data_IF_393876240463
#
_entry.id   IF_393876240463
#
_cell.length_a   1.000
_cell.length_b   1.000
_cell.length_c   1.000
_cell.angle_alpha   90.00
_cell.angle_beta   90.00
_cell.angle_gamma   90.00
#
_symmetry.space_group_name_H-M   'P 1'
#
loop_
_entity.id
_entity.type
_entity.pdbx_description
1 polymer ?
#
# COMPACT_ATOMS: atom_id res chain seq x y z
N UNK A 1 -17.86 -7.46 41.25
CA UNK A 1 -18.02 -6.55 40.88
C UNK A 1 -16.97 -5.06 40.15
N UNK A 2 -15.64 -5.71 40.96
CA UNK A 2 -14.66 -5.13 40.24
C UNK A 2 -14.09 -5.78 38.99
N UNK A 3 -14.00 -6.61 39.06
CA UNK A 3 -13.40 -7.46 37.45
C UNK A 3 -14.13 -7.56 36.34
N UNK A 4 -15.58 -7.37 36.57
CA UNK A 4 -16.45 -6.92 35.65
C UNK A 4 -15.96 -5.38 34.63
N UNK A 5 -15.74 -4.52 35.80
CA UNK A 5 -15.27 -3.05 35.45
C UNK A 5 -14.21 -3.00 34.48
N UNK A 6 -13.29 -3.87 35.30
CA UNK A 6 -12.07 -3.86 34.34
C UNK A 6 -11.74 -4.90 32.90
N UNK A 7 -12.60 -5.59 32.68
CA UNK A 7 -13.01 -6.06 31.48
C UNK A 7 -13.71 -5.44 30.39
N UNK A 8 -14.64 -3.96 31.04
CA UNK A 8 -15.58 -3.32 30.07
C UNK A 8 -14.42 -2.12 29.80
N UNK A 9 -13.39 -1.62 30.56
CA UNK A 9 -12.45 -0.60 30.34
C UNK A 9 -11.17 -1.18 29.00
N UNK A 10 -11.08 -2.69 29.11
CA UNK A 10 -10.13 -3.25 28.45
C UNK A 10 -10.61 -3.64 27.12
N UNK A 11 -12.17 -3.84 27.34
CA UNK A 11 -13.06 -3.93 25.74
C UNK A 11 -13.07 -2.63 25.05
N UNK A 12 -13.44 -1.70 26.20
CA UNK A 12 -13.54 -0.30 25.37
C UNK A 12 -12.27 0.41 25.02
N UNK A 13 -11.15 0.22 25.25
CA UNK A 13 -9.41 0.58 24.65
C UNK A 13 -9.21 -0.30 23.29
N UNK A 14 -9.82 -1.81 23.62
CA UNK A 14 -9.34 -2.48 22.19
C UNK A 14 -10.16 -1.89 21.25
N UNK A 15 -11.71 -1.68 21.72
CA UNK A 15 -12.16 -0.97 20.42
C UNK A 15 -11.82 0.59 19.72
N UNK A 16 -11.62 1.25 20.83
CA UNK A 16 -10.99 2.73 20.47
C UNK A 16 -9.53 2.22 19.39
N UNK A 17 -8.71 1.52 19.57
CA UNK A 17 -7.80 0.80 19.25
C UNK A 17 -8.21 0.59 17.55
N UNK A 18 -9.01 -0.40 17.32
CA UNK A 18 -9.32 -0.50 15.98
C UNK A 18 -10.40 0.56 15.58
N UNK A 19 -11.10 1.27 16.03
CA UNK A 19 -11.62 2.80 15.10
C UNK A 19 -10.58 3.43 14.61
N UNK A 20 -9.10 3.78 15.62
CA UNK A 20 -8.27 4.73 14.98
C UNK A 20 -7.67 3.93 13.79
N UNK A 21 -7.56 2.72 13.92
CA UNK A 21 -6.65 2.10 12.83
C UNK A 21 -7.35 1.80 11.62
N UNK A 22 -9.04 1.60 11.94
CA UNK A 22 -10.01 1.99 10.60
C UNK A 22 -10.01 3.39 9.86
N UNK A 23 -9.54 4.58 10.95
CA UNK A 23 -9.38 5.92 10.32
C UNK A 23 -8.16 5.92 9.49
N UNK A 24 -7.69 5.76 10.42
CA UNK A 24 -6.45 5.53 9.43
C UNK A 24 -6.15 5.02 8.56
N UNK A 25 -6.50 3.84 8.16
CA UNK A 25 -6.70 3.37 6.76
C UNK A 25 -7.45 4.39 5.85
N UNK A 26 -8.39 4.65 6.43
CA UNK A 26 -9.71 4.82 5.45
C UNK A 26 -8.87 6.79 4.68
N UNK A 27 -8.31 7.19 5.91
CA UNK A 27 -7.46 8.47 5.43
C UNK A 27 -6.69 8.23 4.42
N UNK A 28 -5.59 7.27 4.36
CA UNK A 28 -4.40 6.71 3.58
C UNK A 28 -5.27 6.96 2.71
N UNK A 29 -6.30 5.78 2.20
CA UNK A 29 -7.13 5.52 0.83
C UNK A 29 -7.86 6.70 0.71
N UNK A 30 -8.47 7.61 1.28
CA UNK A 30 -8.66 8.68 0.42
C UNK A 30 -8.29 9.88 -0.15
N UNK A 31 -6.45 9.59 0.24
CA UNK A 31 -5.39 10.22 -0.50
C UNK A 31 -5.61 10.03 -2.16
N UNK A 32 -5.67 8.73 -1.99
CA UNK A 32 -5.85 7.75 -3.38
C UNK A 32 -6.80 8.31 -4.76
N UNK A 33 -6.92 9.54 -4.95
CA UNK A 33 -7.97 10.02 -5.71
C UNK A 33 -8.24 9.51 -6.96
N UNK A 34 -6.81 9.45 -7.31
CA UNK A 34 -6.69 9.33 -8.81
C UNK A 34 -6.04 7.42 -9.22
N UNK A 35 -6.66 7.15 -10.49
CA UNK A 35 -5.91 5.55 -11.03
C UNK A 35 -5.44 6.03 -12.61
N UNK A 36 -4.17 5.24 -12.62
CA UNK A 36 -3.48 5.32 -13.72
C UNK A 36 -2.68 3.44 -14.13
N UNK A 37 -2.32 4.03 -15.33
CA UNK A 37 -1.68 2.20 -16.00
C UNK A 37 0.05 2.54 -15.54
N UNK A 38 0.53 1.54 -14.97
CA UNK A 38 1.80 1.41 -14.34
C UNK A 38 2.36 0.28 -15.50
N UNK A 39 3.70 0.45 -15.97
CA UNK A 39 4.21 -0.61 -16.73
C UNK A 39 5.24 -1.32 -15.68
N UNK A 40 5.31 -2.44 -15.89
CA UNK A 40 6.32 -2.87 -14.56
C UNK A 40 7.83 -2.74 -15.40
N UNK A 41 8.89 -2.51 -15.39
CA UNK A 41 9.87 -2.05 -15.82
C UNK A 41 10.69 -2.93 -15.57
N UNK A 42 11.09 -3.79 -13.73
CA UNK A 42 11.94 -4.49 -13.16
C UNK A 42 11.47 -5.60 -12.08
N UNK A 43 12.16 -6.59 -11.96
CA UNK A 43 11.59 -7.31 -10.89
C UNK A 43 12.95 -7.47 -10.33
N UNK A 44 12.70 -7.64 -9.22
CA UNK A 44 14.06 -7.79 -7.91
C UNK A 44 13.73 -8.55 -7.17
N UNK A 45 14.40 -10.02 -6.69
CA UNK A 45 13.44 -11.03 -5.15
C UNK A 45 14.87 -10.74 -4.69
N UNK A 46 14.16 -10.50 -3.21
CA UNK A 46 15.42 -10.54 -1.95
C UNK A 46 14.71 -11.75 -1.35
N UNK A 47 15.64 -12.52 -0.54
CA UNK A 47 15.27 -13.71 0.12
C UNK A 47 16.06 -12.82 1.61
N UNK A 48 15.15 -13.01 2.61
CA UNK A 48 15.70 -12.74 3.72
C UNK A 48 15.95 -14.00 4.71
N UNK A 49 16.92 -14.18 5.46
CA UNK A 49 17.32 -15.60 5.97
C UNK A 49 16.39 -15.36 7.35
N UNK A 50 15.91 -14.50 7.92
CA UNK A 50 15.35 -14.78 8.76
C UNK A 50 13.71 -15.01 8.82
N UNK A 51 13.31 -16.30 8.67
CA UNK A 51 12.11 -16.94 8.16
C UNK A 51 12.02 -17.35 6.73
N UNK A 52 12.72 -17.85 5.99
CA UNK A 52 12.52 -18.25 4.34
C UNK A 52 11.06 -17.01 3.97
N UNK A 53 11.23 -15.86 4.06
CA UNK A 53 10.45 -14.76 3.45
C UNK A 53 11.05 -14.37 2.20
N UNK A 54 10.24 -14.78 0.95
CA UNK A 54 11.01 -14.19 -0.30
C UNK A 54 9.95 -12.63 -0.39
N UNK A 55 10.80 -12.01 -0.75
CA UNK A 55 10.19 -10.44 -0.78
C UNK A 55 10.75 -10.12 -2.21
N UNK A 56 9.42 -9.65 -3.10
CA UNK A 56 9.86 -9.10 -4.39
C UNK A 56 9.24 -7.95 -4.45
N UNK A 57 10.30 -6.94 -4.90
CA UNK A 57 10.39 -5.73 -5.79
C UNK A 57 9.69 -5.41 -6.73
N UNK A 58 8.93 -4.54 -7.38
CA UNK A 58 8.65 -4.14 -8.14
C UNK A 58 9.21 -3.12 -8.44
N UNK A 59 10.05 -2.32 -9.84
CA UNK A 59 10.38 -1.20 -10.54
C UNK A 59 8.89 -1.02 -11.50
N UNK A 60 7.94 -0.01 -11.70
CA UNK A 60 7.00 0.66 -12.32
C UNK A 60 7.49 1.97 -13.04
N UNK A 61 7.15 1.96 -14.21
CA UNK A 61 7.00 3.47 -14.52
C UNK A 61 5.47 3.29 -15.53
N UNK A 62 4.99 4.79 -15.10
CA UNK A 62 3.80 5.62 -15.19
C UNK A 62 3.88 6.75 -15.43
N UNK A 63 2.26 7.50 -16.21
CA UNK A 63 2.38 8.91 -16.83
C UNK A 63 0.97 9.11 -16.03
N UNK A 64 1.36 10.65 -15.64
CA UNK A 64 -0.01 10.99 -14.84
C UNK A 64 -0.04 12.47 -15.29
N UNK A 65 -1.09 13.07 -15.52
CA UNK A 65 -1.34 14.55 -16.13
C UNK A 65 -1.63 15.71 -14.61
N UNK A 66 -1.05 16.55 -14.27
CA UNK A 66 -1.39 17.77 -13.93
C UNK A 66 -1.12 18.88 -14.81
N UNK A 67 -2.37 19.46 -14.87
CA UNK A 67 -3.05 20.83 -15.05
C UNK A 67 -2.63 20.74 -16.80
N UNK A 68 -2.91 19.51 -17.36
CA UNK A 68 -2.69 19.69 -18.70
C UNK A 68 -1.34 19.17 -19.16
N UNK A 69 -0.41 19.29 -18.39
CA UNK A 69 1.35 18.30 -18.72
C UNK A 69 0.98 16.81 -18.21
N UNK A 70 1.88 15.84 -18.82
CA UNK A 70 2.29 14.78 -18.99
C UNK A 70 3.45 14.75 -18.32
N UNK A 71 3.63 14.29 -17.24
CA UNK A 71 4.95 13.45 -16.33
C UNK A 71 4.95 12.14 -16.80
N UNK A 72 6.45 11.60 -16.36
CA UNK A 72 6.38 10.13 -16.29
C UNK A 72 7.46 10.26 -15.33
N UNK A 73 6.84 9.18 -14.31
CA UNK A 73 7.82 8.78 -13.00
C UNK A 73 7.71 7.22 -12.66
N UNK A 74 8.67 6.80 -11.86
CA UNK A 74 8.99 5.76 -11.67
C UNK A 74 8.93 5.53 -9.95
N UNK A 75 8.40 4.40 -9.52
CA UNK A 75 8.34 3.90 -8.22
C UNK A 75 8.60 2.63 -8.35
N UNK A 76 8.72 2.42 -7.11
CA UNK A 76 9.07 0.67 -6.12
C UNK A 76 7.60 0.01 -5.69
N UNK A 77 7.34 -0.73 -5.79
CA UNK A 77 6.57 -1.24 -5.13
C UNK A 77 6.83 -2.90 -4.16
N UNK A 78 6.42 -3.39 -3.11
CA UNK A 78 7.16 -4.28 -2.71
C UNK A 78 5.57 -5.30 -2.81
N UNK A 79 5.73 -6.52 -3.08
CA UNK A 79 5.00 -8.01 -2.43
C UNK A 79 5.89 -9.17 -1.72
N UNK A 80 5.05 -9.90 -0.85
CA UNK A 80 5.83 -10.78 -0.27
C UNK A 80 4.77 -11.81 -0.72
N UNK A 81 3.37 -11.76 -2.27
CA UNK A 81 2.87 -12.62 -2.63
C UNK A 81 3.75 -13.37 -3.72
N UNK A 82 4.00 -14.63 -3.68
CA UNK A 82 4.91 -15.04 -5.11
C UNK A 82 4.70 -14.35 -6.37
N UNK A 83 4.98 -13.74 -7.37
CA UNK A 83 5.96 -13.48 -8.15
C UNK A 83 4.10 -13.01 -9.17
N UNK A 84 3.58 -11.60 -7.96
CA UNK A 84 1.98 -11.31 -8.52
C UNK A 84 2.12 -10.80 -10.18
N UNK A 85 3.03 -9.91 -10.15
CA UNK A 85 3.39 -9.34 -11.63
C UNK A 85 4.74 -9.88 -12.52
N UNK A 86 4.73 -9.75 -13.99
CA UNK A 86 5.73 -9.93 -14.89
C UNK A 86 6.43 -8.83 -15.40
N UNK A 87 7.50 -8.77 -15.65
CA UNK A 87 8.23 -7.35 -16.90
C UNK A 87 7.14 -7.52 -17.80
N UNK A 88 6.59 -6.32 -18.47
CA UNK A 88 5.98 -5.57 -19.22
C UNK A 88 5.22 -5.83 -18.79
N UNK A 89 4.21 -6.20 -18.43
CA UNK A 89 3.24 -6.35 -17.78
C UNK A 89 2.59 -4.72 -16.89
N UNK A 90 0.99 -4.35 -18.02
CA UNK A 90 0.34 -3.47 -17.50
C UNK A 90 -0.41 -3.17 -16.27
N UNK A 91 0.13 -2.88 -15.33
CA UNK A 91 -1.24 -2.80 -13.91
C UNK A 91 -1.62 -1.67 -13.61
N UNK A 92 -2.71 -1.49 -12.93
CA UNK A 92 -3.85 -0.49 -12.58
C UNK A 92 -3.18 0.13 -11.27
N UNK A 93 -2.76 1.30 -10.85
CA UNK A 93 -2.36 1.61 -9.84
C UNK A 93 -2.57 3.02 -9.59
N UNK A 94 -2.63 3.36 -8.46
CA UNK A 94 -3.22 4.63 -7.30
C UNK A 94 -2.95 5.38 -7.06
N UNK A 95 -2.69 6.70 -7.24
CA UNK A 95 -1.90 8.07 -7.16
C UNK A 95 -2.29 9.07 -6.01
N UNK A 96 -1.55 9.94 -5.27
CA UNK A 96 -2.35 11.03 -4.45
C UNK A 96 -2.24 12.10 -5.86
N UNK A 97 -3.00 12.84 -5.62
CA UNK A 97 -2.70 14.17 -7.01
C UNK A 97 -1.73 15.21 -6.26
N UNK A 98 -1.91 15.37 -5.23
CA UNK A 98 -0.90 16.46 -4.32
C UNK A 98 1.06 15.77 -4.21
N UNK A 99 1.24 14.68 -4.12
CA UNK A 99 2.08 13.92 -4.42
C UNK A 99 1.89 12.35 -5.08
N UNK A 100 2.32 12.60 -6.66
CA UNK A 100 1.67 11.61 -7.53
C UNK A 100 2.69 10.51 -7.36
#
# INVERSE_FOLDING_TARGET
>A
MKIVIWSTWILCICCLGVLIFLIYHKYKIEKCDNQTTATIIKLEKESYNAGNRTKFFYELIYRYTVSGIVYEERDVCDSTEPQKYEKGQVVLISYETKNP
#
